data_IF_152152157491
#
_entry.id   IF_152152157491
#
_cell.length_a   1.000
_cell.length_b   1.000
_cell.length_c   1.000
_cell.angle_alpha   90.00
_cell.angle_beta   90.00
_cell.angle_gamma   90.00
#
_symmetry.space_group_name_H-M   'P 1'
#
loop_
_entity.id
_entity.type
_entity.pdbx_description
1 polymer ?
#
# COMPACT_ATOMS: atom_id res chain seq x y z
N UNK A 1 17.25 19.59 -13.92
CA UNK A 1 15.42 19.51 -14.37
C UNK A 1 14.54 19.73 -13.32
N UNK A 2 15.12 19.62 -11.87
CA UNK A 2 14.47 19.91 -10.46
C UNK A 2 14.16 21.38 -10.20
N UNK A 3 14.55 22.33 -10.70
CA UNK A 3 14.62 23.78 -10.77
C UNK A 3 13.34 23.98 -11.36
N UNK A 4 13.08 23.20 -12.48
CA UNK A 4 12.31 23.82 -13.38
C UNK A 4 11.02 23.38 -12.95
N UNK A 5 10.82 21.68 -12.32
CA UNK A 5 10.17 21.86 -12.02
C UNK A 5 9.07 22.13 -10.83
N UNK A 6 10.31 22.77 -10.03
CA UNK A 6 9.93 23.24 -8.75
C UNK A 6 9.44 24.62 -9.26
N UNK A 7 9.58 25.42 -9.88
CA UNK A 7 9.25 26.83 -10.49
C UNK A 7 7.78 26.50 -11.10
N UNK A 8 7.68 25.54 -11.58
CA UNK A 8 6.26 25.58 -13.03
C UNK A 8 5.48 25.10 -11.68
N UNK A 9 5.58 23.87 -9.95
CA UNK A 9 4.86 23.41 -9.49
C UNK A 9 4.19 25.11 -8.32
N UNK A 10 5.57 25.72 -7.96
CA UNK A 10 5.23 27.46 -7.68
C UNK A 10 4.15 28.36 -7.96
N UNK A 11 4.29 28.06 -9.58
CA UNK A 11 3.18 29.15 -10.32
C UNK A 11 1.74 28.84 -10.17
N UNK A 12 1.43 27.18 -10.13
CA UNK A 12 0.33 26.49 -9.81
C UNK A 12 -0.61 27.35 -8.91
N UNK A 13 -1.71 27.86 -9.30
CA UNK A 13 -2.62 28.06 -7.88
C UNK A 13 -3.06 27.01 -7.13
N UNK A 14 -2.98 27.31 -5.57
CA UNK A 14 -2.90 26.49 -4.67
C UNK A 14 -3.94 25.33 -4.59
N UNK A 15 -4.67 25.58 -4.76
CA UNK A 15 -5.87 24.38 -4.87
C UNK A 15 -4.99 23.30 -6.28
N UNK A 16 -4.43 23.29 -7.36
CA UNK A 16 -3.94 22.32 -8.11
C UNK A 16 -2.53 22.31 -7.41
N UNK A 17 -1.34 22.79 -7.09
CA UNK A 17 -0.36 22.25 -6.46
C UNK A 17 -0.72 21.62 -4.96
N UNK A 18 -1.68 21.86 -4.36
CA UNK A 18 -2.67 20.44 -2.76
C UNK A 18 -2.94 19.64 -3.70
N UNK A 19 -3.59 19.72 -4.96
CA UNK A 19 -3.95 17.92 -5.35
C UNK A 19 -2.95 17.17 -6.39
N UNK A 20 -1.45 17.98 -7.16
CA UNK A 20 -0.97 17.42 -7.38
C UNK A 20 0.09 16.73 -5.94
N UNK A 21 0.58 17.59 -4.82
CA UNK A 21 1.14 16.82 -4.07
C UNK A 21 0.26 15.68 -3.03
N UNK A 22 -0.71 15.60 -2.84
CA UNK A 22 -1.81 14.29 -2.61
C UNK A 22 -1.81 13.73 -3.19
N UNK A 23 -1.64 13.52 -4.61
CA UNK A 23 -2.24 12.34 -5.35
C UNK A 23 -0.29 11.97 -5.58
N UNK A 24 0.73 12.75 -5.43
CA UNK A 24 1.84 12.36 -5.73
C UNK A 24 2.45 10.88 -5.16
N UNK A 25 1.73 10.27 -4.03
CA UNK A 25 1.97 9.14 -3.92
C UNK A 25 1.45 7.98 -4.72
N UNK A 26 0.55 7.94 -5.76
CA UNK A 26 -0.23 7.29 -6.99
C UNK A 26 1.25 6.89 -7.87
N UNK A 27 1.04 5.51 -8.48
CA UNK A 27 2.20 5.48 -9.19
C UNK A 27 0.79 5.57 -10.81
N UNK A 28 -0.34 5.25 -10.26
CA UNK A 28 -1.65 5.38 -11.48
C UNK A 28 -2.57 6.03 -10.84
N UNK A 29 -3.38 7.26 -11.63
CA UNK A 29 -4.17 7.93 -11.60
C UNK A 29 -5.62 7.96 -12.11
N UNK A 30 -6.57 7.51 -11.61
CA UNK A 30 -8.30 7.63 -12.40
C UNK A 30 -8.52 9.11 -11.24
N UNK A 31 -9.85 9.44 -11.77
CA UNK A 31 -10.56 10.60 -11.07
C UNK A 31 -11.25 9.73 -10.25
N UNK A 32 -11.83 8.94 -10.31
CA UNK A 32 -12.44 8.21 -8.87
C UNK A 32 -11.29 7.59 -7.77
N UNK A 33 -9.91 7.37 -8.45
CA UNK A 33 -8.64 7.57 -7.15
C UNK A 33 -8.51 8.42 -6.46
N UNK A 34 -8.39 9.37 -7.36
CA UNK A 34 -7.62 11.05 -6.91
C UNK A 34 -8.89 11.34 -6.05
N UNK A 35 -10.11 11.54 -6.32
CA UNK A 35 -10.95 11.52 -5.61
C UNK A 35 -10.93 11.32 -4.28
N UNK A 36 -11.37 9.83 -3.90
CA UNK A 36 -10.94 9.14 -2.88
C UNK A 36 -9.61 9.33 -1.91
N UNK A 37 -8.98 9.38 -2.93
CA UNK A 37 -7.33 9.72 -1.74
C UNK A 37 -7.48 11.50 -0.74
N UNK A 38 -7.74 12.41 -2.38
CA UNK A 38 -7.79 13.82 -1.79
C UNK A 38 -9.04 14.41 -1.03
N UNK A 39 -10.22 14.02 -0.74
CA UNK A 39 -11.56 14.22 -0.48
C UNK A 39 -12.06 15.33 -1.67
N UNK A 40 -11.60 15.02 -2.52
CA UNK A 40 -12.50 16.38 -3.15
C UNK A 40 -13.47 15.70 -4.43
N UNK A 41 -14.31 16.43 -5.45
CA UNK A 41 -15.23 15.88 -6.19
C UNK A 41 -15.14 15.81 -7.54
N UNK A 42 -13.63 16.54 -7.89
CA UNK A 42 -13.94 17.08 -9.10
C UNK A 42 -12.18 16.61 -9.65
N UNK A 43 -11.65 15.44 -9.12
CA UNK A 43 -10.25 14.10 -9.93
C UNK A 43 -10.31 14.38 -11.79
N UNK A 44 -11.56 14.09 -11.74
CA UNK A 44 -11.53 14.40 -13.50
C UNK A 44 -11.53 15.76 -14.39
N UNK A 45 -12.00 16.88 -13.56
CA UNK A 45 -11.63 18.10 -14.14
C UNK A 45 -10.32 18.54 -13.87
N UNK A 46 -9.52 18.29 -12.55
CA UNK A 46 -8.34 18.58 -12.16
C UNK A 46 -7.48 17.74 -13.64
N UNK A 47 -7.59 16.47 -13.87
CA UNK A 47 -7.19 15.49 -14.45
C UNK A 47 -6.90 16.07 -16.04
N UNK A 48 -7.77 17.09 -16.16
CA UNK A 48 -7.83 17.35 -17.50
C UNK A 48 -6.97 18.88 -17.65
N UNK A 49 -7.49 19.33 -16.52
CA UNK A 49 -6.84 20.61 -16.45
C UNK A 49 -5.39 20.86 -16.51
N UNK A 50 -5.16 19.67 -15.79
CA UNK A 50 -2.98 19.48 -15.54
C UNK A 50 -3.24 18.58 -16.99
N UNK A 51 -3.51 17.96 -17.76
CA UNK A 51 -3.27 17.19 -18.79
C UNK A 51 -3.04 18.45 -20.29
N UNK A 52 -4.09 19.61 -20.29
CA UNK A 52 -4.25 20.75 -20.71
C UNK A 52 -3.32 21.80 -20.81
N UNK A 53 -2.74 21.85 -19.37
CA UNK A 53 -1.58 22.52 -19.43
C UNK A 53 0.01 22.13 -19.16
N UNK A 54 0.10 21.07 -19.79
CA UNK A 54 1.07 20.49 -20.03
C UNK A 54 1.68 19.96 -18.57
N UNK A 55 1.31 19.41 -17.54
CA UNK A 55 2.08 19.42 -16.17
C UNK A 55 2.36 18.20 -15.88
N UNK A 56 3.44 17.51 -17.12
CA UNK A 56 3.92 16.27 -16.81
C UNK A 56 2.85 14.65 -16.64
N UNK A 57 1.56 15.09 -16.37
CA UNK A 57 0.57 14.25 -16.60
C UNK A 57 0.48 13.20 -18.00
N UNK A 58 0.54 12.05 -17.99
CA UNK A 58 0.84 11.32 -19.12
C UNK A 58 -0.68 10.43 -19.19
N UNK A 59 -1.52 10.67 -20.12
CA UNK A 59 -2.41 9.78 -20.25
C UNK A 59 -1.89 7.85 -21.03
N UNK A 60 -2.51 6.92 -20.12
CA UNK A 60 -1.89 5.56 -19.71
C UNK A 60 -3.24 4.72 -21.25
N UNK A 61 -4.40 5.30 -21.26
CA UNK A 61 -5.17 4.69 -22.67
C UNK A 61 -5.44 5.97 -23.19
N UNK A 62 -6.33 5.64 -23.98
CA UNK A 62 -6.90 6.23 -25.47
C UNK A 62 -8.78 7.04 -24.24
N UNK A 63 -9.12 6.16 -23.54
CA UNK A 63 -10.24 6.55 -22.84
C UNK A 63 -10.37 7.81 -21.66
N UNK A 64 -8.85 8.27 -22.01
CA UNK A 64 -7.97 9.30 -20.75
C UNK A 64 -8.93 8.76 -19.32
N UNK A 65 -8.90 7.47 -18.99
CA UNK A 65 -9.16 6.66 -17.65
C UNK A 65 -7.73 7.02 -16.53
N UNK A 66 -7.35 6.67 -17.11
CA UNK A 66 -6.09 6.78 -16.26
C UNK A 66 -4.58 7.19 -16.97
N UNK A 67 -3.99 7.88 -16.27
CA UNK A 67 -2.96 8.88 -16.39
C UNK A 67 -1.65 8.52 -14.75
N UNK A 68 -0.68 9.38 -15.58
CA UNK A 68 0.68 8.77 -14.65
C UNK A 68 1.31 10.19 -14.41
N UNK A 69 2.20 10.34 -13.45
CA UNK A 69 2.79 11.42 -13.40
C UNK A 69 4.48 10.96 -14.04
N UNK A 70 4.93 11.67 -14.89
CA UNK A 70 5.99 11.84 -15.26
C UNK A 70 7.24 11.54 -14.17
N UNK A 71 8.28 10.73 -14.04
CA UNK A 71 8.85 9.58 -12.99
C UNK A 71 9.18 10.74 -11.95
N UNK A 72 10.43 11.72 -12.29
CA UNK A 72 11.13 12.98 -12.19
C UNK A 72 10.32 13.63 -11.64
N UNK A 73 8.66 14.17 -12.13
CA UNK A 73 7.79 15.46 -11.48
C UNK A 73 7.29 14.63 -10.32
N UNK A 74 6.78 13.00 -10.43
CA UNK A 74 6.24 12.21 -8.96
C UNK A 74 7.83 12.39 -7.52
N UNK A 75 8.71 12.04 -8.08
CA UNK A 75 9.48 12.40 -7.43
C UNK A 75 9.96 13.53 -6.38
N UNK A 76 9.64 14.62 -7.19
CA UNK A 76 9.64 16.55 -6.86
C UNK A 76 8.74 16.20 -5.77
N UNK A 77 7.44 16.18 -6.43
CA UNK A 77 6.07 16.12 -5.37
C UNK A 77 5.90 15.41 -4.02
N UNK A 78 6.32 14.06 -4.51
CA UNK A 78 6.61 13.39 -3.32
C UNK A 78 7.72 13.77 -2.21
N UNK A 79 8.56 14.36 -2.78
CA UNK A 79 9.44 15.29 -1.04
C UNK A 79 8.97 16.63 -0.84
N UNK A 80 8.48 17.34 -1.61
CA UNK A 80 7.60 18.20 -1.41
C UNK A 80 6.46 17.66 -0.14
N UNK A 81 5.85 16.59 -0.47
CA UNK A 81 4.84 16.45 0.15
C UNK A 81 4.94 15.74 1.59
N UNK A 82 6.43 15.50 2.15
CA UNK A 82 7.04 14.97 2.91
C UNK A 82 7.73 16.11 3.67
N UNK A 83 7.61 17.18 3.11
CA UNK A 83 8.15 18.56 3.52
C UNK A 83 7.03 19.48 4.09
N UNK A 84 6.15 19.53 3.20
CA UNK A 84 5.34 20.29 3.73
C UNK A 84 3.32 19.38 4.55
N UNK A 85 3.51 18.29 4.17
CA UNK A 85 2.22 17.52 5.02
C UNK A 85 2.90 16.37 5.60
N UNK A 86 3.92 16.39 6.39
CA UNK A 86 4.37 14.81 6.92
C UNK A 86 3.02 13.79 7.89
N UNK A 87 2.99 14.33 8.72
CA UNK A 87 1.69 13.94 8.62
C UNK A 87 0.02 13.29 7.98
N UNK A 88 -0.12 13.99 6.74
CA UNK A 88 -1.04 13.46 6.23
C UNK A 88 -0.47 12.50 5.31
N UNK A 89 0.71 11.96 5.12
CA UNK A 89 1.40 10.93 4.28
C UNK A 89 0.78 9.38 4.06
N UNK A 90 0.91 9.24 5.63
CA UNK A 90 0.00 7.72 6.06
C UNK A 90 -1.42 7.73 6.08
N UNK A 91 -2.49 9.08 5.93
CA UNK A 91 -3.58 9.46 5.78
C UNK A 91 -4.02 9.35 4.25
N UNK A 92 -3.14 9.60 3.24
CA UNK A 92 -3.10 9.22 1.61
C UNK A 92 -3.09 8.14 1.62
N UNK A 93 -1.92 7.56 1.96
CA UNK A 93 -1.84 6.30 2.03
C UNK A 93 -2.43 5.30 2.30
N UNK A 94 -3.33 5.06 3.34
CA UNK A 94 -4.73 4.86 3.82
C UNK A 94 -6.10 4.59 3.15
N UNK A 95 -5.78 5.54 2.81
CA UNK A 95 -7.19 6.37 1.52
C UNK A 95 -7.30 5.11 0.27
N UNK A 96 -5.88 5.11 -0.22
CA UNK A 96 -5.28 4.70 -1.51
C UNK A 96 -5.53 3.30 -1.68
N UNK A 97 -5.02 2.58 -0.33
CA UNK A 97 -5.35 1.33 -0.25
C UNK A 97 -6.82 1.12 0.51
N UNK A 98 -7.77 1.64 1.02
CA UNK A 98 -9.29 1.72 1.12
C UNK A 98 -10.07 1.34 -0.45
N UNK A 99 -9.62 2.38 -1.06
CA UNK A 99 -10.17 2.46 -2.40
C UNK A 99 -9.36 1.04 -3.49
N UNK A 100 -8.25 0.76 -3.36
CA UNK A 100 -7.55 -0.19 -4.03
C UNK A 100 -8.37 -1.16 -3.73
N UNK A 101 -8.71 -1.96 -2.61
CA UNK A 101 -9.29 -2.86 -1.70
C UNK A 101 -10.72 -3.24 -2.81
N UNK A 102 -10.79 -2.05 -2.17
CA UNK A 102 -12.69 -2.26 -2.85
C UNK A 102 -12.90 -1.89 -4.50
N UNK A 103 -11.55 -2.08 -5.10
CA UNK A 103 -11.86 -2.06 -6.90
C UNK A 103 -10.94 -3.37 -6.98
N UNK A 104 -11.35 -4.38 -6.34
CA UNK A 104 -10.34 -5.91 -6.65
C UNK A 104 -8.49 -5.53 -6.71
N UNK A 105 -8.30 -5.07 -6.61
CA UNK A 105 -6.40 -4.78 -6.49
C UNK A 105 -5.48 -4.61 -5.47
N UNK A 106 -5.58 -5.79 -5.05
CA UNK A 106 -5.44 -6.14 -3.26
C UNK A 106 -3.65 -5.69 -3.26
N UNK A 107 -2.76 -6.12 -4.56
CA UNK A 107 -1.32 -5.85 -4.29
C UNK A 107 -1.21 -4.43 -4.22
N UNK A 108 -1.92 -3.48 -4.94
CA UNK A 108 -1.50 -2.09 -4.82
C UNK A 108 -2.18 -1.41 -3.19
N UNK A 109 -2.97 -2.02 -3.23
CA UNK A 109 -3.80 -2.39 -1.42
C UNK A 109 -2.62 -2.32 -0.19
N UNK A 110 -2.12 -3.55 -0.38
CA UNK A 110 -1.03 -3.78 0.56
C UNK A 110 0.25 -2.85 0.24
N UNK A 111 0.39 -2.76 -0.97
CA UNK A 111 1.77 -1.79 -1.01
C UNK A 111 1.25 -0.43 -0.47
N UNK A 112 0.36 0.03 -0.50
CA UNK A 112 0.05 1.52 -0.25
C UNK A 112 0.06 1.54 1.77
N UNK A 113 -0.86 -0.03 1.88
CA UNK A 113 -0.87 -0.06 3.60
C UNK A 113 0.68 -0.39 4.46
N UNK A 114 1.43 -0.96 3.52
CA UNK A 114 2.91 -0.84 4.01
C UNK A 114 3.40 0.93 3.62
N UNK A 115 3.21 1.30 2.75
CA UNK A 115 4.15 2.44 2.50
C UNK A 115 3.61 3.40 3.38
N UNK A 116 2.47 3.47 4.01
CA UNK A 116 1.34 4.26 5.23
C UNK A 116 2.02 4.40 6.75
N UNK A 117 2.94 2.72 7.15
CA UNK A 117 3.22 2.64 8.19
C UNK A 117 1.86 1.72 8.72
N UNK A 118 0.26 1.52 8.18
CA UNK A 118 -0.47 0.37 8.49
C UNK A 118 -0.49 -0.15 8.82
N UNK A 119 0.73 -1.11 9.52
CA UNK A 119 0.88 -2.71 9.86
C UNK A 119 -0.55 -3.44 9.87
N UNK A 120 -1.20 -3.17 10.29
CA UNK A 120 -2.48 -4.13 10.86
C UNK A 120 -3.56 -4.15 9.98
N UNK A 121 -3.57 -2.85 8.61
CA UNK A 121 -4.26 -3.05 7.39
C UNK A 121 -3.26 -4.17 6.44
N UNK A 122 -2.36 -3.45 6.40
CA UNK A 122 -1.26 -4.59 5.89
C UNK A 122 -1.50 -6.09 5.85
N UNK A 123 -1.24 -6.18 7.21
CA UNK A 123 -1.56 -7.90 7.89
C UNK A 123 -2.86 -8.59 7.28
N UNK A 124 -3.98 -7.81 7.44
CA UNK A 124 -5.13 -8.01 7.15
C UNK A 124 -5.50 -8.89 5.89
N UNK A 125 -4.95 -7.54 4.66
CA UNK A 125 -4.67 -7.54 3.29
C UNK A 125 -4.31 -8.50 2.49
N UNK A 126 -2.74 -8.94 3.17
CA UNK A 126 -1.97 -10.28 3.10
C UNK A 126 -2.52 -11.42 3.40
N UNK A 127 -2.75 -11.85 4.47
CA UNK A 127 -3.65 -12.95 5.18
C UNK A 127 -5.08 -13.33 4.02
N UNK A 128 -5.69 -12.04 3.84
CA UNK A 128 -7.17 -12.72 3.19
C UNK A 128 -6.46 -13.18 1.33
N UNK A 129 -5.24 -12.38 1.16
CA UNK A 129 -4.84 -12.92 -0.45
C UNK A 129 -4.34 -13.89 -0.31
N UNK A 130 -3.34 -14.70 0.63
CA UNK A 130 -2.82 -15.94 1.16
C UNK A 130 -4.33 -17.21 0.64
N UNK A 131 -5.27 -16.94 1.05
CA UNK A 131 -6.01 -17.93 0.68
C UNK A 131 -6.20 -18.19 -1.03
N UNK A 132 -6.25 -17.01 -1.13
CA UNK A 132 -6.28 -17.14 -3.29
C UNK A 132 -5.13 -17.22 -4.28
N UNK A 133 -4.10 -16.92 -3.29
CA UNK A 133 -2.84 -17.17 -3.83
C UNK A 133 -1.66 -18.39 -3.89
N UNK A 134 -2.79 -19.42 -3.01
CA UNK A 134 -1.79 -20.38 -2.92
C UNK A 134 -2.39 -21.49 -4.22
N UNK A 135 -3.23 -20.82 -4.70
CA UNK A 135 -3.67 -21.98 -6.23
C UNK A 135 -2.58 -21.44 -7.16
N UNK A 136 -1.93 -20.48 -7.38
CA UNK A 136 -0.92 -19.57 -8.38
C UNK A 136 0.56 -19.48 -8.25
N UNK A 137 1.14 -20.19 -7.41
CA UNK A 137 2.37 -20.39 -7.09
C UNK A 137 3.11 -18.71 -6.90
N UNK A 138 2.77 -17.85 -6.68
CA UNK A 138 3.16 -16.92 -6.78
C UNK A 138 3.73 -15.83 -5.37
N UNK A 139 3.83 -17.59 -4.35
CA UNK A 139 4.33 -17.32 -2.96
C UNK A 139 5.46 -16.11 -2.29
N UNK A 140 6.48 -16.27 -3.80
CA UNK A 140 7.31 -14.77 -3.63
C UNK A 140 6.97 -13.24 -3.69
N UNK A 141 6.10 -13.35 -3.99
CA UNK A 141 5.33 -12.24 -3.88
C UNK A 141 4.65 -11.70 -2.78
N UNK A 142 4.27 -12.59 -1.89
CA UNK A 142 3.23 -12.51 -0.57
C UNK A 142 4.44 -12.43 0.43
N UNK A 143 5.50 -13.41 0.35
CA UNK A 143 6.68 -13.30 1.12
C UNK A 143 7.54 -12.22 1.43
N UNK A 144 7.69 -11.22 0.57
CA UNK A 144 8.00 -10.02 -0.32
C UNK A 144 7.39 -8.93 1.19
N UNK A 145 5.84 -9.06 0.58
CA UNK A 145 5.32 -8.59 1.85
C UNK A 145 5.06 -8.74 3.26
N UNK A 146 4.93 -10.04 3.51
CA UNK A 146 5.13 -10.56 4.29
C UNK A 146 6.41 -9.86 5.47
N UNK A 147 7.38 -10.44 4.95
CA UNK A 147 8.62 -10.04 5.43
C UNK A 147 8.99 -8.08 5.45
N UNK A 148 7.65 -7.42 5.17
CA UNK A 148 8.13 -5.95 5.55
C UNK A 148 7.04 -5.16 6.92
N UNK A 149 6.11 -6.51 7.07
CA UNK A 149 5.71 -6.71 8.33
C UNK A 149 6.36 -6.60 9.70
N UNK A 150 6.43 -6.01 10.46
CA UNK A 150 7.07 -6.50 12.33
C UNK A 150 6.80 -7.81 12.66
N UNK A 151 7.69 -8.36 12.78
CA UNK A 151 7.82 -9.73 13.08
C UNK A 151 6.65 -10.22 14.35
N UNK A 152 6.72 -9.34 15.68
CA UNK A 152 6.05 -9.32 16.80
C UNK A 152 4.40 -9.37 15.53
N UNK A 153 3.86 -8.69 15.05
CA UNK A 153 2.49 -8.88 14.05
C UNK A 153 2.62 -10.11 13.82
N UNK A 154 3.69 -10.18 12.85
CA UNK A 154 3.42 -12.00 12.11
C UNK A 154 2.76 -12.60 12.84
N UNK A 155 3.70 -12.82 14.21
CA UNK A 155 3.06 -14.02 15.34
C UNK A 155 2.21 -13.37 15.56
N UNK A 156 1.45 -12.72 16.14
CA UNK A 156 0.29 -12.65 16.52
C UNK A 156 -0.64 -13.08 15.66
N UNK A 157 -0.56 -13.01 14.31
CA UNK A 157 -1.68 -13.19 13.65
C UNK A 157 -1.10 -15.14 12.56
N UNK A 158 -2.09 -16.00 13.50
CA UNK A 158 -2.23 -17.04 12.64
C UNK A 158 -1.90 -17.63 11.59
N UNK A 159 -2.74 -16.89 10.49
CA UNK A 159 -2.60 -17.24 9.23
C UNK A 159 -1.36 -16.79 8.60
N UNK A 160 -0.88 -15.48 8.91
CA UNK A 160 0.56 -14.80 8.68
C UNK A 160 1.55 -15.81 8.73
N UNK A 161 1.81 -16.42 10.55
CA UNK A 161 2.74 -17.16 10.89
C UNK A 161 2.78 -18.70 9.65
N UNK A 162 1.38 -19.51 9.64
CA UNK A 162 1.40 -20.52 8.63
C UNK A 162 1.85 -19.96 7.57
N UNK A 163 1.65 -18.91 6.81
CA UNK A 163 2.39 -18.61 5.50
C UNK A 163 3.45 -18.52 5.27
N UNK A 164 4.29 -17.77 6.29
CA UNK A 164 5.61 -17.50 6.44
C UNK A 164 6.34 -18.95 6.62
N UNK A 165 5.81 -19.85 7.33
CA UNK A 165 6.69 -20.89 7.20
C UNK A 165 6.25 -21.88 6.42
N UNK A 166 5.14 -21.62 5.42
CA UNK A 166 5.01 -22.38 4.17
C UNK A 166 5.69 -21.60 2.92
N UNK A 167 5.99 -20.29 2.95
CA UNK A 167 6.84 -19.54 2.09
C UNK A 167 8.28 -20.01 2.22
N UNK A 168 8.77 -20.37 3.51
CA UNK A 168 10.09 -20.78 3.73
C UNK A 168 10.11 -22.00 3.37
N UNK A 169 9.01 -22.96 3.17
CA UNK A 169 9.34 -24.25 2.60
C UNK A 169 9.66 -24.36 1.42
N UNK A 170 9.29 -23.90 1.02
CA UNK A 170 8.87 -23.36 -0.82
C UNK A 170 10.82 -22.85 -1.38
N UNK A 171 11.52 -22.12 -0.27
CA UNK A 171 12.85 -21.69 0.30
C UNK A 171 13.80 -22.50 0.26
N UNK A 172 13.33 -23.82 0.67
CA UNK A 172 14.78 -24.35 1.04
C UNK A 172 14.97 -24.18 2.44
N UNK A 173 14.24 -22.73 3.07
CA UNK A 173 15.02 -22.80 4.44
C UNK A 173 13.93 -23.78 5.48
N UNK A 174 14.12 -25.10 6.17
CA UNK A 174 13.33 -25.83 6.74
C UNK A 174 13.70 -25.29 8.50
N UNK A 175 15.03 -25.27 9.11
CA UNK A 175 14.72 -25.02 10.22
C UNK A 175 14.34 -23.52 10.54
N UNK A 176 14.05 -22.67 9.93
CA UNK A 176 13.04 -21.35 10.18
C UNK A 176 11.85 -21.81 10.17
N UNK A 177 11.68 -22.43 8.99
CA UNK A 177 10.17 -22.98 8.64
C UNK A 177 9.32 -23.61 10.14
N UNK A 178 10.66 -24.88 11.08
CA UNK A 178 9.67 -25.01 11.93
C UNK A 178 9.39 -24.42 13.16
N UNK A 179 10.34 -22.98 13.46
CA UNK A 179 10.14 -22.27 14.75
C UNK A 179 8.63 -21.77 14.11
N UNK A 180 8.49 -20.98 12.78
CA UNK A 180 7.07 -20.22 12.81
C UNK A 180 5.91 -21.43 12.67
N UNK A 181 5.67 -22.51 12.41
CA UNK A 181 4.81 -23.31 12.49
C UNK A 181 4.67 -23.97 14.09
N UNK A 182 5.49 -23.88 14.60
CA UNK A 182 5.19 -23.98 16.50
C UNK A 182 4.85 -22.78 17.23
N UNK A 183 4.94 -21.63 16.56
CA UNK A 183 4.52 -20.24 16.79
C UNK A 183 3.41 -20.36 16.24
N UNK A 184 2.57 -20.76 15.14
CA UNK A 184 1.09 -21.35 14.48
C UNK A 184 0.11 -22.07 15.54
N UNK A 185 0.90 -22.88 15.85
CA UNK A 185 0.60 -24.05 16.33
C UNK A 185 -0.18 -23.79 18.03
N UNK A 186 0.77 -23.10 18.68
CA UNK A 186 0.60 -22.13 20.31
C UNK A 186 -0.84 -21.46 19.71
N UNK A 187 -1.19 -21.41 19.13
CA UNK A 187 -2.59 -20.41 18.61
C UNK A 187 -3.95 -21.54 18.46
N UNK A 188 -3.41 -22.75 17.83
CA UNK A 188 -4.45 -23.55 17.53
C UNK A 188 -4.57 -24.24 19.38
N UNK A 189 -3.82 -24.70 19.53
CA UNK A 189 -3.60 -25.58 21.36
C UNK A 189 -2.79 -24.44 22.33
N UNK A 190 -3.87 -23.22 22.38
CA UNK A 190 -3.40 -22.54 23.49
C UNK A 190 -3.40 -23.34 24.81
N UNK A 191 -1.91 -22.83 25.13
CA UNK A 191 -1.80 -23.35 26.63
C UNK A 191 -3.20 -23.24 27.69
N UNK A 192 -3.51 -24.82 27.96
CA UNK A 192 -4.56 -25.03 29.17
C UNK A 192 -4.11 -24.03 30.07
N UNK A 193 -4.97 -23.02 30.21
CA UNK A 193 -4.48 -22.07 31.59
C UNK A 193 -4.63 -23.33 32.53
N UNK A 194 -4.00 -23.48 33.15
CA UNK A 194 -4.06 -24.89 33.98
C UNK A 194 -5.28 -25.25 34.79
N UNK A 195 -6.01 -25.99 35.47
CA UNK A 195 -7.13 -26.26 35.60
C UNK A 195 -6.02 -26.09 37.32
N UNK A 196 -6.10 -24.75 37.74
CA UNK A 196 -5.74 -24.71 39.26
C UNK A 196 -7.28 -24.44 39.75
N UNK A 197 -8.21 -25.00 40.00
CA UNK A 197 -9.72 -25.09 40.78
C UNK A 197 -8.98 -25.94 42.15
N UNK A 198 -8.37 -25.34 42.91
CA UNK A 198 -8.68 -25.50 44.25
C UNK A 198 -9.98 -26.02 44.51
N UNK A 199 -10.81 -27.26 44.71
CA UNK A 199 -11.71 -27.33 46.12
C UNK A 199 -11.10 -28.50 47.07
#
# INVERSE_FOLDING_TARGET
LDYLVEEVLQRQPEHVRNFLLQTAILDRLSSPLCDAVTGQEDGRGMLEALERGNLFVIPLDDQRQWYRYHHLFAEVLQAHLQEAQPDRVSEFHRRASEWYEQNDLPADAIRHALAGEDFARAANLIERVWLAMDVSYQSAAWLRWAQQLPADLIRAHPVLCLGYGWALLNGGELEACESWLRDAERWIDPPRLGSRLCW
#
